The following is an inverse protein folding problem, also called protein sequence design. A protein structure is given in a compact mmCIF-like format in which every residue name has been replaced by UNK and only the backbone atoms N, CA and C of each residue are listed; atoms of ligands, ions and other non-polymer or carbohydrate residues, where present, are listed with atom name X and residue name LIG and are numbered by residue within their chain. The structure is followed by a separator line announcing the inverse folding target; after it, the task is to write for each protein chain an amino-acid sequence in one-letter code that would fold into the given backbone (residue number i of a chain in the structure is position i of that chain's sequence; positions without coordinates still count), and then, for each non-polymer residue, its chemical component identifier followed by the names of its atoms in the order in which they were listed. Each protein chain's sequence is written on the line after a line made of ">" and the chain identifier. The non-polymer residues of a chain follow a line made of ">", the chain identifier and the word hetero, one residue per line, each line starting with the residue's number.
data_IF_254576374792
#
_entry.id   IF_254576374792
#
_cell.length_a   1.000
_cell.length_b   1.000
_cell.length_c   1.000
_cell.angle_alpha   90.00
_cell.angle_beta   90.00
_cell.angle_gamma   90.00
#
_symmetry.space_group_name_H-M   'P 1'
#
loop_
_entity.id
_entity.type
_entity.pdbx_description
1 polymer ?
#
# COMPACT_ATOMS: atom_id res chain seq x y z
N UNK A 1 2.56 -17.86 -5.00
CA UNK A 1 3.79 -18.34 -5.63
C UNK A 1 4.80 -19.36 -6.94
N UNK A 2 4.02 -19.03 -7.60
CA UNK A 2 4.30 -19.13 -9.53
C UNK A 2 5.23 -18.47 -9.81
N UNK A 3 5.66 -17.12 -9.57
CA UNK A 3 6.73 -16.23 -10.57
C UNK A 3 7.89 -16.30 -10.25
N UNK A 4 8.63 -17.01 -9.53
CA UNK A 4 10.06 -16.94 -9.04
C UNK A 4 10.51 -18.31 -10.11
N UNK A 5 9.55 -19.02 -10.24
CA UNK A 5 10.28 -20.34 -10.60
C UNK A 5 10.31 -20.09 -12.46
N UNK A 6 9.13 -19.16 -12.90
CA UNK A 6 9.72 -18.81 -14.58
C UNK A 6 10.08 -18.04 -14.63
N UNK A 7 10.47 -17.06 -13.90
CA UNK A 7 11.87 -16.18 -14.28
C UNK A 7 12.70 -16.66 -14.22
N UNK A 8 13.29 -17.97 -13.16
CA UNK A 8 14.76 -18.79 -13.11
C UNK A 8 15.16 -19.30 -14.87
N UNK A 9 14.07 -20.17 -15.15
CA UNK A 9 13.58 -20.58 -16.01
C UNK A 9 13.96 -19.71 -17.54
N UNK A 10 13.67 -18.94 -17.91
CA UNK A 10 13.86 -18.05 -18.96
C UNK A 10 15.06 -17.48 -18.72
N UNK A 11 15.82 -17.17 -17.51
CA UNK A 11 17.26 -17.14 -17.47
C UNK A 11 17.84 -17.60 -17.66
N UNK A 12 17.73 -19.14 -17.32
CA UNK A 12 18.84 -20.38 -18.01
C UNK A 12 18.34 -20.37 -19.05
N UNK A 13 17.06 -20.44 -20.05
CA UNK A 13 16.94 -20.49 -21.62
C UNK A 13 18.00 -19.57 -22.41
N UNK A 14 18.10 -18.28 -21.78
CA UNK A 14 18.62 -17.18 -22.40
C UNK A 14 20.09 -17.68 -22.27
N UNK A 15 20.28 -17.94 -21.04
CA UNK A 15 21.85 -18.60 -21.28
C UNK A 15 22.07 -19.46 -21.63
N UNK A 16 21.61 -20.36 -22.40
CA UNK A 16 21.46 -21.69 -22.98
C UNK A 16 21.62 -21.34 -24.60
N UNK A 17 20.34 -20.12 -24.94
CA UNK A 17 20.83 -20.01 -26.29
C UNK A 17 21.84 -19.06 -26.98
N UNK A 18 22.45 -17.97 -25.82
CA UNK A 18 24.20 -17.38 -25.62
C UNK A 18 24.66 -18.39 -26.16
N UNK A 19 25.18 -19.49 -25.22
CA UNK A 19 26.27 -20.19 -25.27
C UNK A 19 25.99 -20.68 -26.93
N UNK A 20 24.95 -21.45 -27.20
CA UNK A 20 24.74 -21.88 -28.62
C UNK A 20 25.83 -20.77 -29.56
N UNK A 21 24.78 -19.63 -29.51
CA UNK A 21 25.20 -18.67 -29.98
C UNK A 21 26.61 -18.76 -29.97
N UNK A 22 27.35 -18.64 -29.89
CA UNK A 22 29.21 -18.49 -29.08
C UNK A 22 29.62 -19.38 -29.81
N UNK A 23 29.04 -20.64 -30.22
CA UNK A 23 30.02 -21.87 -31.31
C UNK A 23 30.04 -21.39 -32.58
N UNK A 24 28.99 -20.07 -33.12
CA UNK A 24 29.41 -20.06 -34.65
C UNK A 24 30.31 -18.71 -34.82
N UNK A 25 30.93 -18.47 -33.83
CA UNK A 25 31.66 -16.82 -33.79
C UNK A 25 33.11 -17.80 -33.84
N UNK A 26 34.06 -16.81 -34.75
CA UNK A 26 35.39 -16.76 -34.25
C UNK A 26 35.66 -16.40 -33.00
N UNK A 27 36.83 -17.29 -32.90
CA UNK A 27 37.82 -17.54 -31.25
C UNK A 27 37.93 -15.99 -30.22
N UNK A 28 38.76 -15.18 -31.43
CA UNK A 28 38.30 -13.69 -30.49
C UNK A 28 37.12 -12.92 -30.35
N UNK A 29 36.58 -13.59 -31.03
CA UNK A 29 34.84 -12.54 -30.97
C UNK A 29 34.01 -13.79 -30.08
N UNK A 30 34.15 -15.02 -29.91
CA UNK A 30 33.67 -15.62 -28.50
C UNK A 30 34.43 -15.24 -27.28
N UNK A 31 35.53 -14.70 -27.78
CA UNK A 31 36.19 -14.60 -25.97
C UNK A 31 35.55 -13.25 -25.83
N UNK A 32 35.49 -12.43 -26.93
CA UNK A 32 35.13 -10.72 -26.10
C UNK A 32 33.54 -10.69 -25.54
N UNK A 33 32.34 -11.86 -26.48
CA UNK A 33 31.67 -11.61 -25.61
C UNK A 33 31.18 -12.14 -24.54
N UNK A 34 32.43 -13.73 -24.14
CA UNK A 34 32.24 -14.16 -22.61
C UNK A 34 32.63 -12.96 -21.54
N UNK A 35 33.61 -12.48 -22.23
CA UNK A 35 33.84 -10.87 -21.20
C UNK A 35 33.11 -10.56 -20.73
N UNK A 36 31.77 -9.69 -21.69
CA UNK A 36 31.15 -8.85 -21.63
C UNK A 36 29.84 -9.59 -20.70
N UNK A 37 29.34 -10.72 -20.70
CA UNK A 37 28.86 -11.34 -20.10
C UNK A 37 29.23 -11.61 -18.73
N UNK A 38 30.42 -11.72 -18.18
CA UNK A 38 30.88 -11.91 -17.14
C UNK A 38 30.87 -10.40 -16.51
N UNK A 39 31.00 -9.67 -17.10
CA UNK A 39 30.84 -7.61 -16.53
C UNK A 39 28.80 -7.70 -15.81
N UNK A 40 28.25 -8.37 -17.01
CA UNK A 40 26.81 -8.15 -17.05
C UNK A 40 26.70 -8.59 -15.69
N UNK A 41 27.19 -10.12 -16.03
CA UNK A 41 26.57 -10.70 -14.75
C UNK A 41 26.91 -10.14 -13.02
N UNK A 42 28.59 -9.68 -13.45
CA UNK A 42 28.56 -8.79 -11.74
C UNK A 42 28.16 -7.89 -11.75
N UNK A 43 27.75 -6.89 -12.62
CA UNK A 43 26.96 -6.07 -12.23
C UNK A 43 25.52 -6.13 -11.98
N UNK A 44 25.02 -6.79 -12.66
CA UNK A 44 23.22 -7.55 -12.00
C UNK A 44 23.45 -7.84 -10.44
N UNK A 45 24.50 -8.98 -10.59
CA UNK A 45 24.48 -9.34 -8.85
C UNK A 45 24.82 -8.58 -7.65
N UNK A 46 25.69 -7.13 -8.20
CA UNK A 46 26.04 -5.92 -7.33
C UNK A 46 24.68 -5.21 -7.55
N UNK A 47 24.36 -4.86 -8.56
CA UNK A 47 22.54 -4.38 -8.50
C UNK A 47 21.68 -5.16 -7.32
N UNK A 48 21.39 -6.27 -7.51
CA UNK A 48 20.80 -6.80 -6.60
C UNK A 48 20.76 -7.12 -5.12
N UNK A 49 22.28 -7.23 -4.84
CA UNK A 49 23.00 -7.03 -3.50
C UNK A 49 22.69 -5.84 -3.10
N UNK A 50 22.70 -4.41 -3.76
CA UNK A 50 22.15 -3.18 -3.46
C UNK A 50 20.90 -3.16 -3.29
N UNK A 51 19.87 -3.74 -3.98
CA UNK A 51 18.57 -3.87 -3.81
C UNK A 51 17.99 -4.38 -2.60
N UNK A 52 18.82 -5.72 -2.44
CA UNK A 52 18.34 -6.24 -1.10
C UNK A 52 18.57 -5.72 0.08
N UNK A 53 19.59 -4.82 0.25
CA UNK A 53 20.14 -4.02 0.99
C UNK A 53 19.82 -2.73 1.60
N UNK A 54 18.94 -2.06 0.29
CA UNK A 54 18.76 -0.89 0.59
C UNK A 54 16.84 -1.17 0.53
N UNK A 55 15.85 -2.20 0.76
CA UNK A 55 14.70 -2.16 1.19
C UNK A 55 14.46 -1.88 2.33
N UNK A 56 14.22 -0.82 2.74
CA UNK A 56 13.74 0.05 3.78
C UNK A 56 12.75 -0.29 4.45
N UNK A 57 13.04 -1.55 5.76
CA UNK A 57 11.44 -1.88 6.67
C UNK A 57 10.12 -0.81 6.34
N UNK A 58 9.01 -1.43 6.15
CA UNK A 58 7.66 -0.25 6.20
C UNK A 58 7.53 0.06 7.43
N UNK A 59 8.41 1.67 7.28
CA UNK A 59 8.00 2.88 8.34
C UNK A 59 6.77 2.86 8.59
N UNK A 60 5.89 3.20 9.67
CA UNK A 60 5.06 3.62 9.91
C UNK A 60 4.89 4.91 8.54
N UNK A 61 3.73 5.58 8.47
CA UNK A 61 4.37 6.98 7.14
C UNK A 61 5.01 7.73 7.67
N UNK A 62 6.34 7.95 7.46
CA UNK A 62 6.95 9.19 8.17
C UNK A 62 6.86 10.09 7.70
N UNK A 63 6.25 10.31 6.67
CA UNK A 63 5.24 11.29 5.61
C UNK A 63 4.13 11.69 6.25
N UNK A 64 3.16 10.89 7.34
CA UNK A 64 2.47 11.64 7.97
C UNK A 64 2.43 12.58 9.45
N UNK A 65 3.51 11.76 9.84
CA UNK A 65 3.77 12.51 11.36
C UNK A 65 5.17 13.86 10.85
N UNK A 66 5.90 13.67 9.71
CA UNK A 66 6.36 14.82 9.04
C UNK A 66 5.64 15.64 8.62
N UNK A 67 4.45 15.53 7.65
CA UNK A 67 3.35 16.30 7.48
C UNK A 67 2.31 17.18 8.59
N UNK A 68 2.05 16.24 9.17
CA UNK A 68 1.66 17.14 11.11
C UNK A 68 2.77 17.96 11.33
N UNK A 69 4.15 17.52 11.11
CA UNK A 69 5.05 18.35 12.00
C UNK A 69 5.49 19.56 10.80
N UNK A 70 5.63 19.41 9.37
CA UNK A 70 5.52 20.74 8.46
C UNK A 70 4.19 21.76 8.70
N UNK A 71 2.87 21.10 9.00
CA UNK A 71 1.74 21.88 9.36
C UNK A 71 1.72 23.06 10.78
N UNK A 72 2.12 21.79 11.36
CA UNK A 72 2.60 22.40 12.94
C UNK A 72 3.38 23.63 12.65
N UNK A 73 4.59 23.44 11.56
CA UNK A 73 5.53 24.60 11.73
C UNK A 73 5.25 25.39 11.01
N UNK A 74 4.28 25.44 9.87
CA UNK A 74 3.43 26.67 9.41
C UNK A 74 2.46 27.43 10.16
N UNK A 75 1.48 26.55 11.03
CA UNK A 75 0.53 27.04 11.73
C UNK A 75 1.82 28.37 12.38
N UNK A 76 2.49 27.81 13.26
CA UNK A 76 3.78 28.56 14.25
C UNK A 76 4.08 29.61 13.65
N UNK A 77 4.46 29.77 12.32
CA UNK A 77 4.99 30.74 11.65
C UNK A 77 4.26 31.72 11.64
N UNK A 78 2.40 31.38 10.68
CA UNK A 78 2.02 32.60 10.83
C UNK A 78 1.24 33.13 11.95
N UNK A 79 1.53 32.67 13.18
CA UNK A 79 0.92 33.39 13.89
C UNK A 79 2.55 34.04 14.61
N UNK A 80 3.75 33.87 14.42
CA UNK A 80 4.55 34.81 14.57
C UNK A 80 5.44 34.35 15.52
N UNK A 81 5.36 33.07 15.73
CA UNK A 81 6.33 32.04 16.90
C UNK A 81 7.80 31.80 15.76
N UNK A 82 8.55 32.19 16.30
CA UNK A 82 10.10 31.09 16.38
C UNK A 82 10.52 30.91 17.39
N UNK A 83 11.25 29.78 17.46
CA UNK A 83 11.85 28.84 18.48
C UNK A 83 13.24 29.19 18.40
N UNK A 84 13.70 28.73 19.90
CA UNK A 84 15.39 29.25 19.96
C UNK A 84 16.41 28.35 19.24
N UNK A 85 15.47 26.88 19.43
CA UNK A 85 15.92 26.04 19.38
C UNK A 85 14.87 24.57 19.15
N UNK A 86 15.52 23.59 18.40
CA UNK A 86 14.51 21.83 18.61
C UNK A 86 14.22 21.37 20.03
N UNK A 87 15.16 21.49 21.30
CA UNK A 87 14.68 20.93 22.47
C UNK A 87 13.58 22.04 23.70
N UNK A 88 13.71 23.61 22.89
CA UNK A 88 12.89 23.93 23.51
C UNK A 88 11.60 23.83 22.77
N UNK A 89 11.50 23.44 21.85
CA UNK A 89 10.24 23.00 20.50
C UNK A 89 9.75 22.17 21.35
N UNK A 90 10.48 21.16 21.70
CA UNK A 90 10.07 19.98 21.34
C UNK A 90 9.24 19.90 23.53
N UNK A 91 9.68 20.90 24.22
CA UNK A 91 9.07 20.92 25.52
C UNK A 91 8.24 22.00 25.69
N UNK A 92 7.60 22.43 24.74
CA UNK A 92 7.11 23.46 24.59
C UNK A 92 5.10 22.97 24.62
N UNK A 93 4.84 23.52 25.44
CA UNK A 93 3.18 23.44 25.54
C UNK A 93 2.35 23.91 24.23
N UNK A 94 2.79 25.15 23.76
CA UNK A 94 2.88 25.90 22.63
C UNK A 94 2.49 25.16 21.42
N UNK A 95 3.87 24.40 21.36
CA UNK A 95 4.03 23.65 20.51
C UNK A 95 3.15 22.20 19.99
N UNK A 96 2.67 21.84 20.89
CA UNK A 96 2.01 20.63 21.17
C UNK A 96 0.69 21.32 20.82
N UNK A 97 -0.26 22.40 20.80
CA UNK A 97 -0.80 23.19 20.77
C UNK A 97 -1.13 23.00 18.97
N UNK A 98 -0.05 23.24 18.25
CA UNK A 98 0.03 23.44 16.78
C UNK A 98 0.22 22.21 16.10
N UNK A 99 0.14 20.91 17.02
CA UNK A 99 0.56 19.60 16.72
C UNK A 99 -1.16 19.12 16.60
N UNK A 100 -2.13 19.31 17.78
CA UNK A 100 -3.09 19.16 17.84
C UNK A 100 -3.89 20.14 16.83
N UNK A 101 -3.48 21.52 16.33
CA UNK A 101 -4.65 21.65 15.49
C UNK A 101 -3.76 21.16 13.75
N UNK A 102 -2.85 20.87 13.86
CA UNK A 102 -2.39 19.83 12.78
C UNK A 102 -3.19 18.66 12.50
N UNK A 103 -3.31 18.05 13.53
CA UNK A 103 -3.78 16.82 13.07
C UNK A 103 -5.53 17.05 12.94
N UNK A 104 -6.33 18.41 13.80
CA UNK A 104 -7.47 18.78 13.31
C UNK A 104 -7.37 18.99 11.55
N UNK A 105 -6.22 19.75 10.90
CA UNK A 105 -6.06 19.44 9.51
C UNK A 105 -6.45 18.62 8.76
N UNK A 106 -5.60 17.72 9.56
CA UNK A 106 -5.26 16.13 8.88
C UNK A 106 -6.19 15.77 8.70
N UNK A 107 -7.34 15.92 9.57
CA UNK A 107 -8.52 15.25 10.05
C UNK A 107 -9.44 16.08 8.88
N UNK A 108 -9.52 16.69 8.51
CA UNK A 108 -10.41 17.44 7.28
C UNK A 108 -10.19 17.73 6.12
N UNK A 109 -9.09 17.33 5.86
CA UNK A 109 -8.39 17.42 4.38
C UNK A 109 -9.14 15.79 3.95
N UNK A 110 -9.67 15.81 2.93
CA UNK A 110 -10.40 14.64 2.38
C UNK A 110 -8.99 13.68 2.52
N UNK A 111 -9.18 12.27 3.01
CA UNK A 111 -8.57 10.85 2.97
C UNK A 111 -7.81 11.18 1.97
N UNK A 112 -5.84 11.11 1.85
CA UNK A 112 -5.69 11.68 0.95
C UNK A 112 -5.82 10.79 -0.02
N UNK A 113 -6.40 11.07 -1.36
CA UNK A 113 -7.51 11.15 -2.51
C UNK A 113 -7.12 9.85 -2.66
N UNK A 114 -7.22 8.70 -2.54
CA UNK A 114 -6.47 7.34 -2.77
C UNK A 114 -6.03 7.56 -4.31
N UNK A 115 -4.87 7.10 -4.78
CA UNK A 115 -4.30 6.97 -5.79
C UNK A 115 -4.47 6.41 -6.78
N UNK A 116 -5.06 5.28 -6.23
CA UNK A 116 -5.31 4.29 -7.64
C UNK A 116 -6.59 4.97 -7.74
N UNK A 117 -7.89 5.06 -7.13
CA UNK A 117 -9.36 5.84 -7.22
C UNK A 117 -8.82 7.15 -8.45
N UNK A 118 -7.89 7.58 -8.08
CA UNK A 118 -7.90 8.98 -8.97
C UNK A 118 -7.36 8.21 -10.72
N UNK A 119 -6.33 7.71 -10.44
CA UNK A 119 -5.96 6.81 -11.72
C UNK A 119 -7.42 5.95 -12.28
N UNK A 120 -7.51 5.38 -11.68
CA UNK A 120 -8.66 4.96 -12.27
C UNK A 120 -10.36 5.86 -13.22
N UNK A 121 -10.32 6.61 -12.24
CA UNK A 121 -11.26 7.95 -12.88
C UNK A 121 -10.86 8.78 -13.94
N UNK A 122 -9.31 8.73 -14.09
CA UNK A 122 -8.92 9.00 -15.42
C UNK A 122 -8.43 8.01 -16.58
N UNK A 123 -8.51 7.17 -16.15
CA UNK A 123 -8.48 5.91 -17.07
C UNK A 123 -9.78 5.76 -18.00
N UNK A 124 -11.54 5.52 -16.83
CA UNK A 124 -12.47 5.93 -17.13
C UNK A 124 -13.03 6.78 -18.21
N UNK A 125 -12.41 7.81 -17.80
CA UNK A 125 -12.60 9.48 -18.43
C UNK A 125 -12.12 9.53 -19.85
N UNK A 126 -10.60 8.66 -20.41
CA UNK A 126 -10.34 8.57 -21.58
C UNK A 126 -11.54 7.41 -22.49
N UNK A 127 -11.15 6.36 -22.22
CA UNK A 127 -12.32 5.60 -22.15
C UNK A 127 -13.54 6.50 -22.17
N UNK A 128 -14.50 6.84 -21.90
CA UNK A 128 -15.74 7.99 -21.96
C UNK A 128 -15.72 9.00 -22.90
N UNK A 129 -14.77 9.22 -23.32
CA UNK A 129 -14.66 10.60 -24.28
C UNK A 129 -14.99 9.90 -25.90
N UNK A 130 -16.00 10.21 -25.94
CA UNK A 130 -16.80 10.10 -27.39
C UNK A 130 -15.92 10.92 -28.30
N UNK A 131 -15.11 10.59 -28.30
CA UNK A 131 -14.44 11.62 -29.47
C UNK A 131 -15.01 11.43 -30.87
N UNK A 132 -15.00 12.82 -31.93
CA UNK A 132 -15.31 12.83 -33.22
C UNK A 132 -15.16 11.74 -34.34
N UNK A 133 -15.74 10.96 -34.79
CA UNK A 133 -15.91 9.44 -35.50
C UNK A 133 -14.44 10.10 -36.64
N UNK A 134 -14.47 10.90 -36.67
CA UNK A 134 -13.00 11.14 -37.82
C UNK A 134 -11.78 11.13 -37.39
N UNK A 135 -11.34 11.05 -36.31
CA UNK A 135 -10.19 11.16 -35.59
C UNK A 135 -9.66 9.98 -35.67
N UNK A 136 -10.49 8.98 -35.59
CA UNK A 136 -10.11 7.22 -34.81
C UNK A 136 -9.03 6.58 -34.79
N UNK A 137 -9.12 6.42 -36.24
CA UNK A 137 -7.82 5.42 -36.94
C UNK A 137 -6.32 5.68 -35.73
N UNK A 138 -6.11 7.06 -36.02
CA UNK A 138 -4.23 7.50 -35.65
C UNK A 138 -4.16 7.39 -33.85
N UNK A 139 -5.64 7.50 -33.41
CA UNK A 139 -5.15 7.73 -31.76
C UNK A 139 -5.90 6.54 -30.63
N UNK A 140 -6.39 5.71 -31.23
CA UNK A 140 -7.47 4.59 -31.16
C UNK A 140 -6.43 3.79 -30.26
N UNK A 141 -5.09 3.46 -30.46
CA UNK A 141 -3.93 3.05 -29.81
C UNK A 141 -3.01 3.76 -29.18
N UNK A 142 -2.88 4.46 -28.97
CA UNK A 142 -2.28 5.79 -28.05
C UNK A 142 -3.56 6.37 -26.39
N UNK A 143 -4.43 6.30 -26.96
CA UNK A 143 -5.71 5.84 -25.79
C UNK A 143 -5.90 4.82 -25.25
N UNK A 144 -5.90 3.82 -26.00
CA UNK A 144 -6.08 2.39 -25.04
C UNK A 144 -4.72 2.12 -24.33
N UNK A 145 -3.54 2.31 -24.86
CA UNK A 145 -2.14 2.14 -24.30
C UNK A 145 -2.35 3.18 -22.97
N UNK A 146 -2.87 4.47 -23.20
CA UNK A 146 -2.59 5.73 -21.91
C UNK A 146 -3.67 4.69 -20.71
N UNK A 147 -4.47 4.25 -21.00
CA UNK A 147 -6.19 3.41 -20.08
C UNK A 147 -5.51 2.61 -19.57
N UNK A 148 -4.44 1.50 -20.49
CA UNK A 148 -3.37 0.58 -19.93
C UNK A 148 -3.20 0.53 -18.45
N UNK A 149 -1.94 1.92 -19.02
CA UNK A 149 -0.76 2.10 -18.28
C UNK A 149 -1.80 2.81 -17.12
N UNK A 150 -2.63 4.33 -16.99
CA UNK A 150 -3.62 4.03 -15.96
C UNK A 150 -3.73 3.41 -14.99
N UNK A 151 -4.38 2.27 -15.59
CA UNK A 151 -5.28 1.23 -14.98
C UNK A 151 -4.07 0.25 -14.26
N UNK A 152 -3.14 0.12 -14.79
CA UNK A 152 -1.82 -0.60 -14.03
C UNK A 152 -0.94 0.46 -13.07
N UNK A 153 -1.21 1.61 -13.23
CA UNK A 153 -0.63 2.33 -12.05
C UNK A 153 -1.75 2.84 -11.07
N UNK A 154 -2.95 2.82 -11.23
CA UNK A 154 -3.87 2.79 -10.35
C UNK A 154 -3.92 1.23 -9.27
N UNK A 155 -3.21 -0.14 -9.68
CA UNK A 155 -3.22 -1.45 -9.49
C UNK A 155 -2.06 -1.28 -8.75
N UNK A 156 -0.82 -0.84 -9.02
CA UNK A 156 0.29 -0.37 -8.11
C UNK A 156 0.34 -0.14 -7.31
N UNK A 157 -0.68 1.83 -7.18
CA UNK A 157 -0.80 2.39 -6.55
C UNK A 157 -1.50 2.63 -5.28
N UNK A 158 -2.73 1.00 -5.18
CA UNK A 158 -3.14 0.62 -4.61
C UNK A 158 -2.83 0.39 -2.91
N UNK A 159 -2.81 1.00 -2.16
CA UNK A 159 -2.31 0.74 -0.68
C UNK A 159 -1.99 -0.29 -0.76
N UNK A 160 -0.88 -1.73 -0.67
CA UNK A 160 -1.45 -2.91 -0.54
C UNK A 160 -2.19 -3.22 0.32
N UNK A 161 -3.46 -3.62 0.51
CA UNK A 161 -4.43 -4.17 1.13
C UNK A 161 -3.38 -4.25 2.72
N UNK A 162 -3.67 -3.63 3.59
CA UNK A 162 -2.93 -3.82 4.74
C UNK A 162 -3.54 -5.07 5.14
N UNK A 163 -3.05 -6.25 5.03
CA UNK A 163 -3.45 -7.38 5.58
C UNK A 163 -2.59 -7.65 6.71
N UNK A 164 -3.87 -7.76 7.70
CA UNK A 164 -3.38 -7.84 9.58
C UNK A 164 -2.70 -8.81 9.73
N UNK A 165 -1.45 -8.91 10.12
CA UNK A 165 0.12 -9.76 10.37
C UNK A 165 -0.34 -9.43 11.82
N UNK A 166 -0.38 -10.85 12.19
CA UNK A 166 0.43 -11.32 14.06
C UNK A 166 1.65 -10.31 14.04
N UNK A 167 2.00 -9.64 15.18
CA UNK A 167 3.13 -9.12 15.07
C UNK A 167 3.57 -8.10 14.80
N UNK A 168 2.60 -7.38 13.44
CA UNK A 168 3.17 -6.43 12.93
C UNK A 168 2.92 -4.27 13.78
N UNK A 169 3.35 -3.98 13.08
CA UNK A 169 4.12 -2.32 13.93
C UNK A 169 2.11 -1.81 14.07
N UNK A 170 0.99 -2.28 13.46
CA UNK A 170 -0.06 -2.08 13.94
C UNK A 170 -0.70 -2.89 15.15
N UNK A 171 -0.86 -3.77 15.07
CA UNK A 171 -0.69 -4.37 16.40
C UNK A 171 0.18 -4.34 17.74
N UNK A 172 1.17 -4.08 17.43
CA UNK A 172 2.07 -3.47 18.53
C UNK A 172 1.70 -2.14 18.75
N UNK A 173 1.37 -1.06 18.13
CA UNK A 173 0.61 0.08 18.16
C UNK A 173 -0.63 -0.45 19.08
N UNK A 174 -1.37 -0.82 18.59
CA UNK A 174 -2.66 -1.13 19.30
C UNK A 174 -2.67 -1.56 20.90
N UNK A 175 -1.74 -3.08 21.01
CA UNK A 175 -1.22 -3.07 22.33
C UNK A 175 -0.67 -2.05 22.92
N UNK A 176 0.07 -0.87 22.77
CA UNK A 176 1.14 -0.08 23.35
C UNK A 176 -0.47 1.16 23.94
N UNK A 177 -0.90 1.33 22.91
CA UNK A 177 -2.46 2.43 23.42
C UNK A 177 -3.20 1.81 24.29
N UNK A 178 -3.48 0.44 24.17
CA UNK A 178 -4.73 -0.27 25.84
C UNK A 178 -3.67 -0.13 26.33
N UNK A 179 -2.41 -0.64 26.49
CA UNK A 179 -1.92 -0.25 27.92
C UNK A 179 -1.24 0.63 28.41
N UNK A 180 -1.08 1.67 27.54
CA UNK A 180 -1.37 3.14 28.12
C UNK A 180 -2.35 3.67 28.95
N UNK A 181 -3.89 2.53 28.02
CA UNK A 181 -4.92 3.28 28.94
C UNK A 181 -4.91 2.56 30.47
N UNK A 182 -4.65 1.76 30.79
CA UNK A 182 -4.77 0.49 31.35
C UNK A 182 -3.32 1.42 32.81
N UNK A 183 -3.15 2.40 32.73
CA UNK A 183 -1.77 2.52 33.13
C UNK A 183 -2.21 3.85 33.78
N UNK A 184 -3.22 4.83 33.06
CA UNK A 184 -3.29 6.48 33.48
C UNK A 184 -4.35 6.57 34.06
N UNK A 185 -5.80 5.84 33.41
CA UNK A 185 -6.81 5.76 34.12
C UNK A 185 -7.78 4.66 34.62
N UNK A 186 -7.06 4.39 36.16
CA UNK A 186 -8.20 3.48 36.82
C UNK A 186 -9.51 3.25 36.91
N UNK A 187 -10.59 4.24 36.16
CA UNK A 187 -11.67 4.95 36.27
C UNK A 187 -12.42 4.37 35.37
N UNK A 188 -11.96 4.45 33.89
CA UNK A 188 -12.64 4.68 32.72
C UNK A 188 -12.40 3.70 31.66
N UNK A 189 -12.92 2.12 32.21
CA UNK A 189 -13.10 0.72 31.35
C UNK A 189 -13.55 1.17 30.35
N UNK A 190 -14.20 2.12 29.55
CA UNK A 190 -14.95 1.99 28.60
C UNK A 190 -13.78 2.06 27.27
N UNK A 191 -12.78 2.90 26.99
CA UNK A 191 -11.97 3.05 26.67
C UNK A 191 -10.57 1.85 26.07
N UNK A 192 -10.67 1.04 27.41
CA UNK A 192 -9.63 0.45 27.62
C UNK A 192 -10.36 -1.23 27.14
N UNK A 193 -11.65 -1.46 27.36
CA UNK A 193 -12.25 -2.61 26.30
C UNK A 193 -12.48 -2.48 24.92
N UNK A 194 -12.51 -0.80 24.50
CA UNK A 194 -12.64 -1.04 22.67
C UNK A 194 -11.80 -0.99 22.82
N UNK A 195 -10.31 -0.83 23.13
CA UNK A 195 -9.29 -0.93 22.48
C UNK A 195 -8.59 -2.25 22.52
N UNK A 196 -8.86 -3.70 23.35
CA UNK A 196 -8.97 -4.57 23.81
C UNK A 196 -9.95 -5.57 22.54
N UNK A 197 -11.13 -5.12 22.40
CA UNK A 197 -12.08 -5.37 21.15
C UNK A 197 -11.56 -5.14 20.39
N UNK A 198 -10.95 -4.07 19.37
CA UNK A 198 -10.31 -3.51 18.63
C UNK A 198 -8.89 -4.76 18.14
N UNK A 199 -8.72 -4.74 19.19
CA UNK A 199 -7.04 -5.76 19.28
C UNK A 199 -7.60 -7.16 18.61
N UNK A 200 -8.18 -7.41 19.38
CA UNK A 200 -9.05 -8.99 19.49
C UNK A 200 -9.36 -8.86 17.61
N UNK A 201 -10.33 -8.52 17.66
CA UNK A 201 -10.71 -8.27 15.84
C UNK A 201 -10.08 -8.04 14.65
N UNK A 202 -8.68 -7.29 15.32
CA UNK A 202 -7.39 -7.10 14.16
C UNK A 202 -7.17 -8.60 13.99
N UNK A 203 -6.50 -9.05 15.03
CA UNK A 203 -5.54 -10.74 15.81
C UNK A 203 -6.95 -11.34 14.54
N UNK A 204 -7.99 -11.49 15.07
CA UNK A 204 -9.35 -12.63 14.40
C UNK A 204 -9.14 -12.39 12.73
N UNK A 205 -8.93 -11.00 11.86
CA UNK A 205 -9.02 -10.84 10.91
C UNK A 205 -7.35 -11.48 9.94
N UNK A 206 -5.84 -10.87 10.97
CA UNK A 206 -4.54 -11.53 10.77
C UNK A 206 -4.78 -13.06 10.80
N UNK A 207 -5.38 -13.75 11.67
CA UNK A 207 -5.36 -15.72 11.83
C UNK A 207 -6.21 -16.06 10.62
N UNK A 208 -6.78 -15.40 9.89
CA UNK A 208 -7.86 -16.13 9.19
C UNK A 208 -7.32 -15.36 7.58
N UNK A 209 -6.71 -14.62 7.81
CA UNK A 209 -5.61 -13.57 6.40
C UNK A 209 -7.15 -13.16 5.67
N UNK A 210 -7.94 -12.34 6.33
CA UNK A 210 -9.01 -11.43 5.87
C UNK A 210 -8.95 -10.02 6.15
N UNK A 211 -8.91 -9.37 4.55
CA UNK A 211 -8.68 -7.76 4.68
C UNK A 211 -9.75 -7.19 5.71
N UNK A 212 -9.04 -6.11 6.25
CA UNK A 212 -9.85 -5.31 7.33
C UNK A 212 -10.99 -5.11 6.64
N UNK A 213 -11.90 -4.55 6.77
CA UNK A 213 -13.35 -4.30 6.36
C UNK A 213 -13.92 -5.15 5.59
N UNK A 214 -13.56 -6.80 5.33
CA UNK A 214 -14.05 -7.75 4.96
C UNK A 214 -14.79 -8.03 6.71
N UNK A 215 -15.42 -9.13 6.27
CA UNK A 215 -16.81 -9.71 7.57
C UNK A 215 -15.43 -10.60 7.87
N UNK A 216 -15.24 -10.89 9.28
CA UNK A 216 -14.59 -12.24 9.73
C UNK A 216 -15.68 -12.83 10.60
N UNK A 217 -15.84 -14.23 10.72
CA UNK A 217 -16.84 -14.55 12.11
C UNK A 217 -15.80 -15.89 12.58
N UNK A 218 -15.68 -15.98 13.87
CA UNK A 218 -15.18 -16.99 14.42
C UNK A 218 -15.54 -18.74 14.10
N UNK A 219 -16.26 -18.80 13.07
CA UNK A 219 -17.09 -19.95 12.46
C UNK A 219 -15.68 -20.05 11.61
N UNK A 220 -15.13 -21.17 12.04
CA UNK A 220 -14.24 -21.50 10.56
C UNK A 220 -15.10 -22.86 9.41
N UNK A 221 -16.18 -22.89 9.97
CA UNK A 221 -16.92 -24.01 8.88
C UNK A 221 -18.09 -23.00 7.86
N UNK A 222 -18.03 -22.72 7.04
CA UNK A 222 -19.11 -22.36 6.56
C UNK A 222 -20.97 -23.18 6.49
N UNK A 223 -21.80 -22.48 7.24
CA UNK A 223 -22.78 -22.81 7.89
C UNK A 223 -22.91 -22.85 9.39
N UNK A 224 -21.95 -21.95 10.43
CA UNK A 224 -22.39 -22.41 11.74
C UNK A 224 -22.25 -20.62 12.15
N UNK A 225 -22.38 -19.83 10.75
CA UNK A 225 -22.54 -18.36 11.40
C UNK A 225 -23.76 -17.86 11.03
N UNK A 226 -24.52 -17.44 11.75
CA UNK A 226 -25.69 -16.96 11.42
C UNK A 226 -25.44 -15.72 10.30
N UNK A 227 -24.25 -14.89 10.62
CA UNK A 227 -24.03 -13.87 9.33
C UNK A 227 -24.21 -13.98 8.43
N UNK A 228 -24.14 -15.16 7.69
CA UNK A 228 -24.55 -15.92 6.33
C UNK A 228 -25.73 -16.10 6.28
N UNK A 229 -26.67 -16.11 6.66
CA UNK A 229 -27.73 -16.71 6.41
C UNK A 229 -28.76 -15.03 6.35
N UNK A 230 -28.68 -14.03 6.71
CA UNK A 230 -29.29 -13.39 6.37
C UNK A 230 -29.29 -12.80 4.69
N UNK A 231 -30.17 -13.34 3.99
CA UNK A 231 -30.92 -13.33 2.90
C UNK A 231 -30.18 -11.68 2.24
N UNK A 232 -29.41 -11.75 0.92
CA UNK A 232 -29.08 -10.60 0.69
C UNK A 232 -30.60 -9.55 0.51
N UNK A 233 -30.14 -8.42 1.26
CA UNK A 233 -31.34 -7.09 1.34
C UNK A 233 -31.85 -6.98 -0.42
N UNK A 234 -32.86 -7.55 -0.81
CA UNK A 234 -32.92 -7.44 -2.10
C UNK A 234 -34.03 -8.64 -3.06
N UNK A 235 -34.15 -9.66 -2.41
CA UNK A 235 -34.82 -10.96 -2.92
C UNK A 235 -36.24 -10.97 -2.42
N UNK A 236 -36.92 -9.52 -2.68
CA UNK A 236 -38.26 -9.45 -2.76
C UNK A 236 -38.88 -10.51 -3.36
N UNK A 237 -39.82 -11.09 -2.52
CA UNK A 237 -40.57 -12.06 -3.40
C UNK A 237 -41.38 -11.89 -3.89
N UNK A 238 -41.76 -11.16 -5.44
CA UNK A 238 -42.70 -10.91 -5.70
C UNK A 238 -43.92 -11.94 -5.55
N UNK A 239 -45.17 -11.56 -4.67
CA UNK A 239 -46.04 -12.51 -4.52
C UNK A 239 -46.88 -12.23 -6.26
N UNK A 240 -46.77 -13.79 -6.52
CA UNK A 240 -47.57 -14.20 -7.32
C UNK A 240 -49.44 -14.33 -6.47
N UNK A 241 -49.97 -12.85 -6.41
CA UNK A 241 -51.32 -13.17 -6.27
C UNK A 241 -52.15 -13.23 -6.90
N UNK A 242 -52.65 -14.64 -6.90
CA UNK A 242 -53.96 -15.18 -7.61
C UNK A 242 -54.96 -14.05 -8.20
#
# INVERSE_FOLDING_TARGET
>A
MTDQTTADLLVADARRAVHESLAFLAAPEADRVRSLIADLETAVEARTAIRFSDQPAPQPPADLAALRDRIAAALAEADGWVWIDDEAKGRSSMWRSFQHRADAVLAVLPATTDRATVLREAADRIDREDLPQDDVDMFDNGARWATKLLRRMADEAQPAGHQPRRGDQFETWLKAQRDDYASDRANDHTMYDALDDLLLLYRLHADTGTPLGEHVCEGRVAGDCECLEQPAAGAWQDGADR
#
